data_IF_760500223387
#
_entry.id   IF_760500223387
#
_cell.length_a   1.000
_cell.length_b   1.000
_cell.length_c   1.000
_cell.angle_alpha   90.00
_cell.angle_beta   90.00
_cell.angle_gamma   90.00
#
_symmetry.space_group_name_H-M   'P 1'
#
loop_
_entity.id
_entity.type
_entity.pdbx_description
1 polymer ?
#
# COMPACT_ATOMS: atom_id res chain seq x y z
N UNK A 1 -11.04 1.04 9.43
CA UNK A 1 -11.06 0.35 8.16
C UNK A 1 -11.28 0.45 7.22
N UNK A 2 -10.61 1.42 6.36
CA UNK A 2 -10.82 1.62 5.09
C UNK A 2 -9.82 1.57 4.12
N UNK A 3 -10.14 1.16 2.81
CA UNK A 3 -8.96 1.24 2.11
C UNK A 3 -9.38 2.51 1.30
N UNK A 4 -8.53 2.97 0.52
CA UNK A 4 -8.60 3.67 0.06
C UNK A 4 -8.33 4.22 -1.55
N UNK A 5 -8.87 4.59 -2.60
CA UNK A 5 -8.06 4.52 -3.94
C UNK A 5 -8.11 6.63 -4.31
N UNK A 6 -6.80 6.73 -4.49
CA UNK A 6 -6.31 7.90 -4.74
C UNK A 6 -6.67 8.33 -6.19
N UNK A 7 -7.77 8.62 -6.89
CA UNK A 7 -7.77 8.60 -8.27
C UNK A 7 -7.70 10.02 -8.57
N UNK A 8 -6.78 10.40 -9.83
CA UNK A 8 -6.53 12.09 -10.17
C UNK A 8 -6.66 12.94 -9.21
N UNK A 9 -5.52 13.13 -7.92
CA UNK A 9 -5.55 13.48 -6.68
C UNK A 9 -6.73 13.14 -5.23
N UNK A 10 -8.11 12.74 -6.06
CA UNK A 10 -8.64 12.44 -4.83
C UNK A 10 -8.28 11.33 -4.47
N UNK A 11 -9.39 11.74 -3.29
CA UNK A 11 -9.38 10.22 -1.82
C UNK A 11 -10.63 9.68 -1.96
N UNK A 12 -10.75 8.49 -2.34
CA UNK A 12 -12.47 7.47 -2.24
C UNK A 12 -12.48 6.73 -1.36
N UNK A 13 -12.75 6.32 -0.29
CA UNK A 13 -13.04 5.34 0.22
C UNK A 13 -13.58 4.03 -0.85
N UNK A 14 -12.90 2.73 -0.57
CA UNK A 14 -12.92 1.91 -1.42
C UNK A 14 -13.31 0.62 -0.34
N UNK A 15 -14.08 -0.04 -0.61
CA UNK A 15 -14.43 -1.28 -0.40
C UNK A 15 -14.31 -2.60 -1.06
N UNK A 16 -13.35 -3.65 -0.74
CA UNK A 16 -13.66 -5.17 -1.35
C UNK A 16 -14.77 -5.98 -0.36
N UNK A 17 -15.26 -6.11 -1.15
CA UNK A 17 -16.47 -7.30 -1.02
C UNK A 17 -15.85 -8.50 -0.48
N UNK A 18 -14.90 -8.59 -0.99
CA UNK A 18 -14.50 -10.20 -0.70
C UNK A 18 -14.01 -10.18 0.70
N UNK A 19 -13.79 -8.81 1.84
CA UNK A 19 -12.79 -8.85 2.65
C UNK A 19 -14.33 -9.28 4.00
N UNK A 20 -15.45 -8.41 3.33
CA UNK A 20 -16.82 -9.05 3.95
C UNK A 20 -17.05 -10.54 4.30
N UNK A 21 -16.61 -11.38 3.78
CA UNK A 21 -16.54 -12.57 4.20
C UNK A 21 -15.60 -13.27 4.95
N UNK A 22 -14.26 -12.62 4.87
CA UNK A 22 -13.17 -12.72 5.99
C UNK A 22 -13.42 -12.81 7.61
N UNK A 23 -14.09 -11.80 7.94
CA UNK A 23 -14.94 -11.73 8.98
C UNK A 23 -15.85 -13.10 9.31
N UNK A 24 -16.44 -13.00 8.34
CA UNK A 24 -17.66 -14.18 8.49
C UNK A 24 -17.69 -15.28 8.28
N UNK A 25 -16.13 -15.91 7.79
CA UNK A 25 -15.95 -17.25 7.38
C UNK A 25 -14.81 -17.97 8.29
N UNK A 26 -14.40 -17.10 9.38
CA UNK A 26 -13.68 -18.31 10.49
C UNK A 26 -14.51 -18.89 11.23
N UNK A 27 -15.70 -19.28 10.90
CA UNK A 27 -16.25 -20.50 10.97
C UNK A 27 -17.03 -21.47 10.21
N UNK A 28 -16.69 -22.71 9.67
CA UNK A 28 -17.20 -23.72 8.89
C UNK A 28 -15.92 -23.79 7.79
N UNK A 29 -14.48 -23.90 8.31
CA UNK A 29 -13.98 -25.58 7.12
C UNK A 29 -13.35 -26.52 8.27
N UNK A 30 -14.47 -27.76 8.02
CA UNK A 30 -13.82 -29.09 8.04
C UNK A 30 -12.58 -29.27 9.36
N UNK A 31 -13.68 -29.50 10.35
CA UNK A 31 -13.24 -30.55 11.93
C UNK A 31 -13.83 -31.98 11.93
N UNK A 32 -13.28 -32.69 11.66
CA UNK A 32 -13.56 -33.77 11.89
C UNK A 32 -14.72 -34.01 13.62
N UNK A 33 -15.85 -35.16 13.62
CA UNK A 33 -16.77 -34.77 14.43
C UNK A 33 -16.26 -35.02 15.92
N UNK A 34 -16.27 -33.98 16.67
CA UNK A 34 -15.92 -34.38 17.90
C UNK A 34 -14.59 -33.30 18.98
N UNK A 35 -14.12 -32.36 17.89
CA UNK A 35 -12.77 -31.30 17.94
C UNK A 35 -13.63 -29.61 18.34
N UNK A 36 -13.98 -29.45 19.11
CA UNK A 36 -15.03 -28.12 18.79
C UNK A 36 -13.84 -27.46 19.76
N UNK A 37 -13.11 -26.68 18.99
CA UNK A 37 -12.32 -25.53 19.29
C UNK A 37 -12.94 -24.10 19.35
N UNK A 38 -13.85 -24.06 20.46
CA UNK A 38 -14.16 -22.58 20.50
C UNK A 38 -12.83 -21.49 20.07
N UNK A 39 -12.56 -20.92 19.09
CA UNK A 39 -11.62 -20.17 18.47
C UNK A 39 -12.08 -18.73 18.43
N UNK A 40 -12.51 -18.01 19.20
CA UNK A 40 -13.04 -16.73 19.37
C UNK A 40 -13.55 -16.21 17.91
N UNK A 41 -14.72 -16.01 17.43
CA UNK A 41 -15.17 -14.90 17.01
C UNK A 41 -15.52 -13.48 17.67
N UNK A 42 -14.54 -13.03 18.45
CA UNK A 42 -14.25 -11.40 19.16
C UNK A 42 -12.80 -11.74 19.03
N UNK A 43 -11.84 -11.29 18.37
CA UNK A 43 -10.19 -11.67 18.27
C UNK A 43 -9.92 -9.80 17.77
N UNK A 44 -9.55 -9.24 18.30
CA UNK A 44 -8.91 -7.78 17.86
C UNK A 44 -7.87 -8.28 16.71
N UNK A 45 -7.76 -8.02 15.83
CA UNK A 45 -6.51 -8.44 14.56
C UNK A 45 -5.19 -8.12 15.85
N UNK A 46 -4.71 -9.34 15.23
CA UNK A 46 -3.20 -9.79 15.52
C UNK A 46 -1.92 -8.72 15.61
N UNK A 47 -2.29 -7.88 14.77
CA UNK A 47 -1.87 -6.49 14.80
C UNK A 47 -2.01 -5.42 13.02
N UNK A 48 -1.76 -4.05 13.41
CA UNK A 48 -2.13 -3.36 12.37
C UNK A 48 -1.12 -2.87 11.57
N UNK A 49 -1.54 -1.96 10.21
CA UNK A 49 -0.36 -1.48 9.65
C UNK A 49 0.44 -0.64 9.97
N UNK A 50 -0.09 0.23 10.91
CA UNK A 50 0.98 1.09 11.92
C UNK A 50 2.19 0.24 12.85
N UNK A 51 1.94 -0.90 12.66
CA UNK A 51 3.19 -1.63 13.32
C UNK A 51 4.22 -2.38 12.51
N UNK A 52 3.67 -2.18 11.44
CA UNK A 52 4.85 -3.09 10.70
C UNK A 52 4.93 -2.22 9.64
N UNK A 53 4.44 -0.93 9.35
CA UNK A 53 4.61 0.01 7.89
C UNK A 53 6.35 0.36 8.47
N UNK A 54 7.15 1.16 7.36
CA UNK A 54 8.19 2.23 6.90
C UNK A 54 7.48 3.24 7.57
N UNK A 55 8.11 4.50 8.49
CA UNK A 55 7.69 5.37 8.45
C UNK A 55 8.38 6.70 7.90
N UNK A 56 10.02 5.76 7.11
CA UNK A 56 10.90 6.89 6.66
C UNK A 56 10.22 7.00 4.82
N UNK A 57 9.22 7.63 4.63
CA UNK A 57 8.94 7.55 3.14
C UNK A 57 9.41 8.12 2.61
N UNK A 58 10.44 8.48 1.73
CA UNK A 58 10.79 9.07 0.69
C UNK A 58 9.49 9.62 -0.09
N UNK A 59 9.37 11.04 0.04
CA UNK A 59 8.39 12.10 -0.81
C UNK A 59 8.84 12.64 -1.88
N UNK A 60 7.95 12.61 -3.01
CA UNK A 60 8.13 13.81 -4.26
C UNK A 60 7.16 14.51 -4.17
N UNK A 61 7.33 15.59 -5.03
CA UNK A 61 5.98 16.36 -5.42
C UNK A 61 5.75 16.08 -7.29
N UNK A 62 4.10 16.15 -7.86
CA UNK A 62 3.96 15.82 -8.93
C UNK A 62 4.77 16.94 -10.14
N UNK A 63 5.31 18.10 -9.46
CA UNK A 63 5.92 18.70 -10.08
C UNK A 63 7.72 18.68 -10.34
N UNK A 64 8.07 17.87 -9.29
CA UNK A 64 9.36 17.70 -9.35
C UNK A 64 9.67 16.52 -11.03
N UNK A 65 10.93 16.61 -11.08
CA UNK A 65 11.69 16.15 -12.29
C UNK A 65 11.99 14.65 -12.38
N UNK A 66 11.73 13.89 -13.39
CA UNK A 66 11.59 12.40 -13.81
C UNK A 66 13.26 12.66 -13.11
N UNK A 67 14.81 12.72 -13.60
CA UNK A 67 16.11 12.64 -13.05
C UNK A 67 15.67 12.52 -11.39
N UNK A 68 15.02 13.34 -11.15
CA UNK A 68 14.84 12.95 -9.80
C UNK A 68 14.73 11.62 -8.98
N UNK A 69 13.49 11.25 -9.76
CA UNK A 69 12.71 9.91 -9.05
C UNK A 69 13.80 8.88 -9.90
N UNK A 70 14.44 8.71 -11.00
CA UNK A 70 15.55 7.91 -11.34
C UNK A 70 16.95 8.10 -10.51
N UNK A 71 17.30 9.00 -9.75
CA UNK A 71 18.11 9.15 -8.66
C UNK A 71 17.93 8.25 -7.94
N UNK A 72 17.27 8.54 -6.88
CA UNK A 72 16.19 7.94 -5.71
C UNK A 72 16.03 6.54 -5.86
N UNK A 73 15.69 5.64 -7.25
CA UNK A 73 15.71 4.79 -7.63
C UNK A 73 16.71 4.10 -7.17
N UNK A 74 17.89 4.38 -8.02
CA UNK A 74 18.96 4.05 -7.74
C UNK A 74 19.89 3.49 -6.76
N UNK A 75 19.69 5.63 -5.93
CA UNK A 75 19.98 5.53 -4.71
C UNK A 75 19.77 4.49 -3.66
N UNK A 76 18.53 4.59 -3.20
CA UNK A 76 17.80 4.17 -2.51
C UNK A 76 17.26 2.23 -2.55
N UNK A 77 17.40 1.91 -3.88
CA UNK A 77 16.59 0.59 -4.20
C UNK A 77 15.64 0.47 -4.07
N UNK A 78 14.66 1.67 -3.78
CA UNK A 78 13.02 1.45 -3.99
C UNK A 78 12.40 1.75 -5.51
N UNK A 79 11.54 0.88 -5.52
CA UNK A 79 10.76 0.77 -6.97
C UNK A 79 9.09 1.32 -7.41
N UNK A 80 9.19 1.99 -5.76
CA UNK A 80 8.13 3.01 -6.17
C UNK A 80 8.07 4.36 -5.01
N UNK A 81 7.47 5.27 -5.70
CA UNK A 81 7.60 6.57 -4.53
C UNK A 81 5.94 7.44 -4.73
N UNK A 82 6.23 7.70 -3.58
CA UNK A 82 4.68 8.19 -3.26
C UNK A 82 4.42 9.78 -3.80
N UNK A 83 3.87 10.53 -4.45
CA UNK A 83 3.76 11.74 -4.45
C UNK A 83 2.68 12.34 -4.02
N UNK A 84 3.15 13.33 -3.60
CA UNK A 84 2.06 14.55 -2.26
C UNK A 84 2.56 15.60 -2.62
N UNK A 85 1.41 16.37 -2.55
CA UNK A 85 1.00 18.02 -2.17
C UNK A 85 0.81 18.84 -1.19
N UNK A 86 1.42 19.54 -0.16
CA UNK A 86 0.83 19.90 0.83
C UNK A 86 0.10 18.70 1.57
N UNK A 87 0.99 17.57 1.65
CA UNK A 87 0.77 16.85 2.86
C UNK A 87 -0.69 15.26 2.15
N UNK A 88 -0.92 15.76 1.22
CA UNK A 88 -1.76 14.78 0.95
C UNK A 88 -1.40 13.94 0.07
N UNK A 89 -1.79 12.60 -0.07
CA UNK A 89 -1.01 11.86 -1.14
C UNK A 89 -2.02 12.02 -2.61
N UNK A 90 -1.08 12.32 -4.09
CA UNK A 90 -1.90 12.65 -5.18
C UNK A 90 -1.48 11.90 -5.88
N UNK A 91 -0.72 10.94 -5.84
CA UNK A 91 -0.33 9.69 -7.09
C UNK A 91 1.14 8.75 -6.51
N UNK A 92 1.75 8.02 -7.61
CA UNK A 92 2.72 7.42 -6.95
C UNK A 92 3.21 7.32 -8.50
N UNK A 93 4.74 6.60 -8.46
CA UNK A 93 5.45 6.60 -9.50
C UNK A 93 6.07 5.54 -9.10
N UNK A 94 6.24 4.57 -10.47
CA UNK A 94 7.13 3.59 -9.96
C UNK A 94 8.53 3.44 -10.45
N UNK A 95 9.40 2.76 -10.51
CA UNK A 95 10.56 2.99 -11.17
C UNK A 95 9.83 2.36 -13.01
N UNK A 96 9.27 1.48 -13.17
CA UNK A 96 8.89 1.07 -14.32
C UNK A 96 8.19 1.94 -15.21
N UNK A 97 7.60 2.95 -14.48
CA UNK A 97 6.38 4.14 -15.38
C UNK A 97 7.99 5.10 -15.66
N UNK A 98 9.26 5.48 -15.76
CA UNK A 98 10.32 6.14 -15.74
C UNK A 98 11.25 5.74 -16.46
N UNK A 99 11.87 4.22 -16.22
CA UNK A 99 12.70 3.92 -16.63
C UNK A 99 12.75 3.96 -18.16
N UNK A 100 12.28 3.78 -18.95
CA UNK A 100 12.05 3.67 -20.27
C UNK A 100 12.58 5.10 -20.68
N UNK A 101 12.51 5.98 -19.87
CA UNK A 101 12.69 7.37 -20.11
C UNK A 101 14.50 8.04 -20.04
N UNK A 102 14.98 7.08 -19.37
CA UNK A 102 16.46 6.84 -19.24
C UNK A 102 16.63 6.11 -20.17
N UNK A 103 16.24 4.79 -20.57
CA UNK A 103 16.98 3.67 -21.29
C UNK A 103 16.67 4.51 -23.15
N UNK A 104 15.71 5.39 -23.73
CA UNK A 104 15.26 6.16 -24.37
C UNK A 104 16.03 7.20 -24.99
N UNK A 105 16.65 7.56 -23.67
CA UNK A 105 17.38 9.57 -23.47
C UNK A 105 16.60 10.53 -23.74
N UNK A 106 15.10 10.51 -23.53
CA UNK A 106 14.21 10.98 -23.23
C UNK A 106 14.00 12.08 -22.40
N UNK A 107 13.15 13.32 -22.75
CA UNK A 107 13.13 14.43 -21.51
C UNK A 107 12.89 13.79 -20.44
N UNK A 108 13.92 14.08 -19.65
CA UNK A 108 14.37 13.68 -18.08
C UNK A 108 13.85 14.90 -17.53
N UNK A 109 13.70 16.45 -18.19
CA UNK A 109 12.61 17.30 -17.91
C UNK A 109 11.52 17.12 -17.56
N UNK A 110 10.94 16.29 -17.76
CA UNK A 110 9.36 16.41 -18.05
C UNK A 110 9.18 16.16 -16.31
N UNK A 111 7.71 16.38 -15.66
CA UNK A 111 7.23 16.31 -14.51
C UNK A 111 6.67 15.00 -14.62
N UNK A 112 6.90 14.45 -13.24
CA UNK A 112 6.18 13.34 -12.51
C UNK A 112 5.20 13.12 -12.89
N UNK A 113 4.47 14.20 -12.79
CA UNK A 113 2.79 14.33 -13.44
C UNK A 113 1.75 13.92 -14.37
N UNK A 114 3.15 13.24 -15.58
CA UNK A 114 2.86 12.89 -16.98
C UNK A 114 2.74 11.47 -16.91
N UNK A 115 3.35 10.63 -15.95
CA UNK A 115 3.76 9.33 -16.01
C UNK A 115 3.20 8.76 -14.84
N UNK A 116 2.29 9.62 -13.78
CA UNK A 116 2.15 9.03 -12.23
C UNK A 116 1.24 7.96 -12.56
N UNK A 117 1.11 6.92 -11.88
CA UNK A 117 -0.16 5.93 -11.56
C UNK A 117 -1.24 7.02 -10.86
N UNK A 118 -2.78 6.84 -12.04
CA UNK A 118 -3.47 7.43 -11.69
C UNK A 118 -4.53 7.00 -10.51
N UNK A 119 -4.03 5.90 -10.25
CA UNK A 119 -5.32 4.65 -9.34
C UNK A 119 -4.26 4.65 -8.50
N UNK A 120 -4.03 5.04 -6.70
CA UNK A 120 -3.38 4.04 -5.67
C UNK A 120 -4.21 3.60 -4.91
N UNK A 121 -3.88 1.73 -5.21
CA UNK A 121 -4.86 1.52 -3.21
C UNK A 121 -3.63 1.82 -1.78
N UNK A 122 -4.63 2.78 -1.15
CA UNK A 122 -4.29 3.13 0.12
C UNK A 122 -4.64 2.35 0.94
N UNK A 123 -4.09 1.98 2.44
CA UNK A 123 -4.87 1.94 4.03
C UNK A 123 -5.18 2.88 4.66
N UNK A 124 -5.46 2.80 5.74
CA UNK A 124 -5.72 3.51 6.77
C UNK A 124 -4.31 2.57 7.70
N UNK A 125 -4.44 3.44 9.14
CA UNK A 125 -3.11 3.20 10.18
C UNK A 125 -3.37 1.96 10.46
N UNK A 126 -4.61 1.81 11.10
CA UNK A 126 -5.67 0.40 11.76
C UNK A 126 -6.00 -0.41 10.86
N UNK A 127 -5.47 -0.72 9.49
CA UNK A 127 -5.79 -1.86 8.70
C UNK A 127 -5.15 -2.77 9.74
N UNK A 128 -5.90 -4.06 8.86
CA UNK A 128 -5.82 -5.19 9.87
C UNK A 128 -5.02 -5.84 8.86
N UNK A 129 -3.53 -6.55 9.05
CA UNK A 129 -2.24 -7.12 8.38
C UNK A 129 -3.09 -8.46 7.69
N UNK A 130 -4.11 -9.10 8.30
CA UNK A 130 -4.75 -10.24 7.40
C UNK A 130 -5.55 -9.38 6.02
N UNK A 131 -6.03 -8.07 6.47
CA UNK A 131 -6.70 -7.36 5.36
C UNK A 131 -5.68 -6.88 4.26
N UNK A 132 -4.68 -6.58 4.97
CA UNK A 132 -3.71 -6.25 4.11
C UNK A 132 -3.03 -7.25 3.02
N UNK A 133 -2.72 -8.42 3.84
CA UNK A 133 -2.28 -9.51 3.10
C UNK A 133 -3.19 -9.92 1.58
N UNK A 134 -4.65 -9.90 2.22
CA UNK A 134 -5.62 -10.56 1.48
C UNK A 134 -5.61 -9.43 0.05
N UNK A 135 -5.50 -8.04 0.04
CA UNK A 135 -5.62 -7.40 -0.62
C UNK A 135 -4.23 -7.36 -1.64
N UNK A 136 -3.26 -7.28 -0.78
CA UNK A 136 -1.78 -7.63 -1.63
C UNK A 136 -1.84 -8.98 -2.77
N UNK A 137 -2.85 -9.90 -2.26
CA UNK A 137 -2.46 -11.18 -3.13
C UNK A 137 -3.95 -11.30 -4.11
N UNK A 138 -5.18 -10.65 -4.03
CA UNK A 138 -6.36 -10.28 -4.64
C UNK A 138 -5.89 -9.83 -5.62
N UNK A 139 -5.67 -7.96 -5.38
CA UNK A 139 -5.27 -7.14 -6.30
C UNK A 139 -4.12 -7.13 -6.99
N UNK A 140 -2.84 -7.83 -6.76
CA UNK A 140 -1.59 -8.25 -6.94
C UNK A 140 -0.37 -6.99 -7.05
N UNK A 141 -1.10 -6.28 -6.00
CA UNK A 141 -0.50 -4.90 -5.29
C UNK A 141 0.78 -5.27 -3.89
N UNK A 142 2.03 -5.51 -4.38
CA UNK A 142 2.97 -5.55 -3.87
C UNK A 142 3.10 -4.22 -2.33
N UNK A 143 2.90 -3.44 -2.44
CA UNK A 143 2.89 -2.23 -1.41
C UNK A 143 1.79 -1.06 -1.44
N UNK A 144 1.23 -0.67 -0.55
CA UNK A 144 0.39 0.12 -0.32
C UNK A 144 1.27 1.86 0.47
N UNK A 145 0.18 2.84 -0.01
CA UNK A 145 0.63 3.88 1.26
C UNK A 145 -0.08 3.76 2.37
N UNK A 146 0.27 4.22 3.76
CA UNK A 146 -0.57 3.89 4.86
C UNK A 146 -0.48 5.60 5.52
N UNK A 147 -1.98 5.98 5.28
CA UNK A 147 -2.36 7.35 6.12
C UNK A 147 -3.10 7.10 7.22
N UNK A 148 -2.95 8.28 8.05
CA UNK A 148 -3.63 8.64 9.16
C UNK A 148 -5.09 9.35 8.88
N UNK A 149 -5.92 9.11 9.78
CA UNK A 149 -7.39 9.88 10.12
C UNK A 149 -7.54 11.23 9.43
N UNK A 150 -7.02 11.94 9.05
CA UNK A 150 -6.24 13.30 8.29
C UNK A 150 -6.14 12.92 7.08
N UNK A 151 -5.75 11.66 6.60
CA UNK A 151 -5.39 11.27 5.00
C UNK A 151 -4.30 11.96 4.69
N UNK A 152 -3.05 12.19 5.94
CA UNK A 152 -1.51 12.57 5.36
C UNK A 152 -0.79 11.34 4.96
N UNK A 153 0.25 10.63 4.66
CA UNK A 153 0.70 9.85 4.35
C UNK A 153 1.95 9.52 5.56
N UNK A 154 1.70 8.55 6.28
CA UNK A 154 2.02 8.63 7.44
C UNK A 154 3.17 7.11 7.65
N UNK A 155 3.12 6.01 6.15
CA UNK A 155 4.02 5.45 5.88
C UNK A 155 3.51 4.47 4.51
N UNK A 156 4.75 3.33 4.50
CA UNK A 156 4.29 2.47 3.25
C UNK A 156 4.44 1.34 4.12
N UNK A 157 3.68 0.26 3.85
CA UNK A 157 3.48 -1.03 3.86
C UNK A 157 3.63 -1.83 2.64
N UNK A 158 4.49 -3.40 2.71
CA UNK A 158 4.90 -3.70 1.69
C UNK A 158 4.22 -5.35 2.30
N UNK A 159 4.50 -6.21 0.86
CA UNK A 159 4.47 -7.46 1.33
C UNK A 159 5.43 -8.00 1.69
N UNK A 160 6.68 -7.44 2.11
CA UNK A 160 8.16 -7.86 2.41
C UNK A 160 7.86 -7.65 3.93
N UNK A 161 6.59 -6.57 4.01
CA UNK A 161 6.36 -6.20 5.79
C UNK A 161 6.14 -7.10 5.93
N UNK A 162 4.81 -7.68 5.76
CA UNK A 162 3.99 -8.56 6.20
C UNK A 162 4.32 -9.73 6.35
N UNK A 163 5.53 -10.65 5.50
CA UNK A 163 6.60 -11.50 5.55
C UNK A 163 7.49 -11.38 6.87
N UNK A 164 8.23 -10.42 6.85
CA UNK A 164 8.95 -10.02 8.10
C UNK A 164 8.16 -10.07 9.35
N UNK A 165 6.74 -9.76 9.60
CA UNK A 165 6.14 -9.72 10.64
C UNK A 165 6.03 -11.39 11.02
N UNK A 166 5.37 -11.93 9.89
CA UNK A 166 5.01 -13.53 10.53
C UNK A 166 6.50 -14.10 10.88
N UNK A 167 7.60 -14.14 10.63
CA UNK A 167 8.84 -14.94 10.34
C UNK A 167 9.46 -14.53 11.88
N UNK A 168 9.34 -12.98 12.49
CA UNK A 168 9.53 -11.79 13.46
C UNK A 168 9.15 -12.00 14.60
N UNK A 169 7.60 -12.78 14.54
CA UNK A 169 7.15 -13.21 15.60
C UNK A 169 7.47 -14.18 16.07
#
# INVERSE_FOLDING_TARGET
MAFYMVIKGQIKQHCFEYLDNITGRRLEQTLAPGKYRHERADESPDSWAVEIMSKEVISLTPTDRVSKAIAIFKEHGIHHIPLVEKNALVGMVSDRDVMWLDLMELDKEATLSQFMSKIVIVCDDQTAIDHLAHVFYREGVNGMCVMDEKHHLIGIVTHRDILRWVFDK
#
